data_IF_243720947608
#
_entry.id   IF_243720947608
#
_cell.length_a   1.000
_cell.length_b   1.000
_cell.length_c   1.000
_cell.angle_alpha   90.00
_cell.angle_beta   90.00
_cell.angle_gamma   90.00
#
_symmetry.space_group_name_H-M   'P 1'
#
loop_
_entity.id
_entity.type
_entity.pdbx_description
1 polymer ?
#
# COMPACT_ATOMS: atom_id res chain seq x y z
N UNK A 1 16.32 4.37 15.47
CA UNK A 1 16.83 5.20 14.69
C UNK A 1 16.26 5.83 13.24
N UNK A 2 15.76 4.77 12.63
CA UNK A 2 14.87 5.46 11.04
C UNK A 2 13.96 6.12 11.52
N UNK A 3 13.06 6.16 12.33
CA UNK A 3 11.73 6.91 12.61
C UNK A 3 12.46 8.89 12.54
N UNK A 4 13.21 8.76 13.60
CA UNK A 4 14.00 9.98 13.85
C UNK A 4 15.29 10.54 12.66
N UNK A 5 15.07 9.77 11.70
CA UNK A 5 15.50 10.30 10.40
C UNK A 5 15.07 10.57 9.18
N UNK A 6 13.59 9.70 9.49
CA UNK A 6 12.45 9.88 8.60
C UNK A 6 11.75 11.35 9.04
N UNK A 7 11.68 12.07 10.19
CA UNK A 7 11.41 12.88 10.66
C UNK A 7 12.21 14.28 10.50
N UNK A 8 13.78 14.42 10.49
CA UNK A 8 14.70 15.31 9.96
C UNK A 8 14.66 15.70 8.38
N UNK A 9 14.44 14.25 7.71
CA UNK A 9 14.44 14.71 6.15
C UNK A 9 13.04 15.41 5.42
N UNK A 10 11.68 15.43 6.60
CA UNK A 10 10.75 16.19 6.20
C UNK A 10 11.15 18.05 6.51
N UNK A 11 11.85 17.84 7.42
CA UNK A 11 12.37 19.61 7.80
C UNK A 11 12.78 20.00 6.79
N UNK A 12 13.66 19.26 5.80
CA UNK A 12 14.02 19.90 4.67
C UNK A 12 13.64 20.15 3.40
N UNK A 13 12.44 19.23 3.10
CA UNK A 13 11.21 19.17 2.20
C UNK A 13 11.86 17.90 1.13
N UNK A 14 12.34 17.17 1.85
CA UNK A 14 12.75 15.73 1.23
C UNK A 14 11.05 14.88 1.05
N UNK A 15 10.20 14.67 0.17
CA UNK A 15 8.96 14.66 -0.09
C UNK A 15 8.77 12.93 -1.02
N UNK A 16 7.86 12.57 -0.49
CA UNK A 16 7.56 11.37 -1.73
C UNK A 16 8.56 10.00 -1.49
N UNK A 17 9.19 9.49 -2.85
CA UNK A 17 10.27 8.36 -2.68
C UNK A 17 11.13 8.60 -2.22
N UNK A 18 11.85 9.84 -2.27
CA UNK A 18 13.54 10.38 -1.99
C UNK A 18 12.91 10.21 -0.57
N UNK A 19 12.08 9.96 0.68
CA UNK A 19 11.90 9.68 2.02
C UNK A 19 12.15 8.23 1.92
N UNK A 20 11.35 7.44 1.43
CA UNK A 20 12.20 5.99 1.42
C UNK A 20 13.25 5.70 0.80
N UNK A 21 13.94 6.76 0.15
CA UNK A 21 15.13 6.38 -0.89
C UNK A 21 15.99 6.94 0.97
N UNK A 22 16.02 7.88 1.46
CA UNK A 22 16.90 8.86 2.45
C UNK A 22 16.47 7.36 3.59
N UNK A 23 15.53 6.78 3.60
CA UNK A 23 15.92 5.93 4.91
C UNK A 23 17.32 5.01 4.49
N UNK A 24 17.38 4.65 3.28
CA UNK A 24 18.68 3.86 2.70
C UNK A 24 19.97 4.46 3.15
N UNK A 25 19.82 5.98 3.04
CA UNK A 25 21.06 6.11 3.47
C UNK A 25 21.78 5.86 5.11
N UNK A 26 21.14 6.62 5.78
CA UNK A 26 21.08 6.01 7.51
C UNK A 26 21.72 4.80 7.06
N UNK A 27 20.37 3.75 6.92
CA UNK A 27 20.43 2.59 6.84
C UNK A 27 21.86 1.64 5.91
N UNK A 28 22.28 2.22 5.21
CA UNK A 28 23.71 1.95 4.78
C UNK A 28 24.63 2.49 5.81
N UNK A 29 24.50 3.59 6.41
CA UNK A 29 25.59 4.27 7.33
C UNK A 29 25.67 2.98 8.42
N UNK A 30 24.47 2.43 8.88
CA UNK A 30 24.43 1.53 10.12
C UNK A 30 24.88 0.41 9.62
N UNK A 31 24.59 -0.35 8.52
CA UNK A 31 25.38 -1.75 8.02
C UNK A 31 26.67 -1.20 7.95
N UNK A 32 27.03 0.06 7.27
CA UNK A 32 28.58 0.07 6.75
C UNK A 32 29.22 -0.12 8.06
N UNK A 33 28.87 0.91 9.34
CA UNK A 33 29.18 0.49 10.86
C UNK A 33 29.02 -1.00 11.43
N UNK A 34 28.07 -1.31 10.93
CA UNK A 34 27.72 -2.87 11.58
C UNK A 34 28.54 -3.54 10.95
N UNK A 35 28.93 -3.79 10.28
CA UNK A 35 29.79 -4.41 9.01
C UNK A 35 31.16 -5.54 10.27
N UNK A 36 31.38 -6.74 9.78
CA UNK A 36 30.66 -7.50 9.26
C UNK A 36 28.97 -8.02 9.78
N UNK A 37 27.71 -7.78 8.90
CA UNK A 37 26.26 -8.19 9.20
C UNK A 37 26.20 -10.14 8.69
N UNK A 38 26.18 -10.29 9.86
CA UNK A 38 25.70 -12.04 9.85
C UNK A 38 23.95 -11.93 9.60
N UNK A 39 23.36 -13.51 8.39
CA UNK A 39 22.25 -13.80 8.31
C UNK A 39 21.57 -14.33 10.00
N UNK A 40 20.50 -14.29 10.13
CA UNK A 40 20.16 -15.11 11.77
C UNK A 40 20.46 -16.29 10.92
N UNK A 41 19.71 -16.86 9.91
CA UNK A 41 19.80 -18.01 9.68
C UNK A 41 21.13 -18.38 9.46
N UNK A 42 21.09 -19.76 10.18
CA UNK A 42 22.81 -20.74 10.65
C UNK A 42 22.89 -21.14 8.36
N UNK A 43 24.08 -21.54 8.59
CA UNK A 43 24.69 -22.10 7.60
C UNK A 43 24.37 -23.91 7.73
N UNK A 44 24.23 -24.62 6.66
CA UNK A 44 24.11 -26.37 7.01
C UNK A 44 25.33 -26.66 7.98
N UNK A 45 26.27 -26.10 8.75
CA UNK A 45 27.36 -26.49 9.57
C UNK A 45 27.03 -25.24 11.33
N UNK A 46 25.51 -25.13 11.11
CA UNK A 46 25.43 -24.03 11.91
C UNK A 46 25.82 -23.05 12.50
N UNK A 47 26.79 -22.33 11.71
CA UNK A 47 27.07 -21.02 11.75
C UNK A 47 26.86 -19.65 11.28
N UNK A 48 26.60 -18.89 12.18
CA UNK A 48 25.98 -17.44 11.28
C UNK A 48 26.95 -17.30 9.63
N UNK A 49 25.61 -17.11 8.56
CA UNK A 49 26.15 -16.93 7.17
C UNK A 49 26.67 -14.96 7.77
N UNK A 50 28.22 -14.69 6.92
CA UNK A 50 28.06 -13.52 6.39
C UNK A 50 27.50 -13.09 5.27
N UNK A 51 26.41 -12.19 4.91
CA UNK A 51 25.34 -11.40 4.48
C UNK A 51 26.44 -10.71 3.66
N UNK A 52 26.27 -10.99 2.27
CA UNK A 52 27.08 -10.01 0.97
C UNK A 52 26.36 -8.58 1.34
N UNK A 53 27.36 -7.31 0.99
CA UNK A 53 26.45 -6.53 0.90
C UNK A 53 25.18 -5.97 0.25
N UNK A 54 24.84 -6.83 -1.02
CA UNK A 54 23.34 -6.40 -1.72
C UNK A 54 22.32 -7.43 -1.11
N UNK A 55 22.69 -7.91 -0.16
CA UNK A 55 22.04 -9.31 0.57
C UNK A 55 21.54 -8.27 1.77
N UNK A 56 22.47 -7.69 2.20
CA UNK A 56 22.20 -6.96 3.54
C UNK A 56 21.25 -5.81 3.20
N UNK A 57 21.76 -5.00 2.12
CA UNK A 57 20.50 -3.92 1.26
C UNK A 57 19.35 -4.31 1.19
N UNK A 58 19.25 -5.60 0.67
CA UNK A 58 18.21 -6.26 0.05
C UNK A 58 17.29 -6.00 1.19
N UNK A 59 17.45 -6.85 2.35
CA UNK A 59 17.22 -7.14 4.12
C UNK A 59 16.62 -5.86 4.83
N UNK A 60 17.37 -4.58 4.53
CA UNK A 60 17.24 -3.52 4.54
C UNK A 60 15.55 -2.94 4.46
N UNK A 61 15.64 -2.82 2.65
CA UNK A 61 14.56 -2.32 2.35
C UNK A 61 13.43 -3.22 2.24
N UNK A 62 13.42 -4.52 2.71
CA UNK A 62 12.47 -5.09 3.03
C UNK A 62 11.80 -4.97 4.51
N UNK A 63 12.68 -4.41 5.38
CA UNK A 63 12.58 -3.93 6.72
C UNK A 63 11.80 -2.79 6.43
N UNK A 64 12.14 -1.54 5.83
CA UNK A 64 11.72 -0.65 5.55
C UNK A 64 10.08 -0.22 5.08
N UNK A 65 10.06 -1.58 3.95
CA UNK A 65 8.65 -1.80 3.48
C UNK A 65 7.65 -2.32 4.19
N UNK A 66 8.53 -3.21 4.97
CA UNK A 66 7.61 -4.05 6.21
C UNK A 66 6.89 -2.88 7.42
N UNK A 67 7.46 -2.03 7.65
CA UNK A 67 7.85 -0.90 8.71
C UNK A 67 6.49 -0.20 8.16
N UNK A 68 6.75 0.50 7.23
CA UNK A 68 6.00 1.64 6.36
C UNK A 68 4.23 1.09 5.79
N UNK A 69 4.34 -0.23 5.77
CA UNK A 69 2.76 -1.04 5.59
C UNK A 69 2.34 -1.68 7.16
N UNK A 70 2.93 -1.78 7.87
CA UNK A 70 2.86 -2.12 9.53
C UNK A 70 2.49 -0.62 9.77
N UNK A 71 2.64 0.39 9.48
CA UNK A 71 2.11 1.79 9.81
C UNK A 71 0.54 2.30 9.49
N UNK A 72 0.31 1.61 8.30
CA UNK A 72 -0.80 1.59 7.87
C UNK A 72 -1.68 0.75 8.48
N UNK A 73 -1.75 -0.60 8.62
CA UNK A 73 -2.33 -1.51 9.63
C UNK A 73 -2.60 -1.66 10.91
N UNK A 74 -1.06 -1.43 11.47
CA UNK A 74 -1.29 -1.02 12.98
C UNK A 74 -0.78 -2.55 13.83
N UNK A 75 -0.47 -3.04 12.73
CA UNK A 75 0.28 -4.28 13.15
C UNK A 75 1.15 -4.96 12.07
N UNK A 76 2.42 -5.52 11.66
CA UNK A 76 2.71 -6.80 10.63
C UNK A 76 1.57 -7.66 10.27
N UNK A 77 1.70 -7.49 8.99
CA UNK A 77 0.98 -8.44 7.69
C UNK A 77 1.81 -8.18 6.38
N UNK A 78 1.78 -9.41 5.74
CA UNK A 78 2.43 -9.52 4.59
C UNK A 78 1.32 -9.35 3.47
N UNK A 79 1.54 -8.68 2.23
CA UNK A 79 0.53 -8.82 1.44
C UNK A 79 1.11 -9.35 -0.21
N UNK A 80 0.77 -9.85 -0.77
CA UNK A 80 1.63 -9.69 -2.51
C UNK A 80 2.46 -8.68 -3.14
N UNK A 81 3.29 -8.55 -3.54
CA UNK A 81 4.34 -7.37 -4.35
C UNK A 81 3.01 -6.47 -5.23
N UNK A 82 1.68 -6.67 -5.32
CA UNK A 82 1.15 -5.56 -5.97
C UNK A 82 0.37 -5.12 -5.39
N UNK A 83 -0.39 -5.38 -4.41
CA UNK A 83 -1.04 -4.74 -3.35
C UNK A 83 0.39 -4.08 -2.68
N UNK A 84 1.16 -4.12 -2.39
CA UNK A 84 2.27 -3.58 -1.81
C UNK A 84 2.49 -1.95 -2.75
N UNK A 85 2.54 -2.50 -3.70
CA UNK A 85 3.11 -1.24 -4.43
C UNK A 85 1.20 -0.16 -4.63
N UNK A 86 -0.01 -0.79 -4.48
CA UNK A 86 -0.80 -0.07 -4.45
C UNK A 86 -0.60 0.71 -3.31
N UNK A 87 -0.37 -0.06 -2.00
CA UNK A 87 -0.35 0.53 -0.90
C UNK A 87 0.65 1.73 -0.50
N UNK A 88 1.65 1.31 -0.83
CA UNK A 88 2.82 2.64 -0.54
C UNK A 88 2.89 3.55 -1.47
N UNK A 89 2.18 2.90 -2.69
CA UNK A 89 2.59 4.16 -3.62
C UNK A 89 1.14 5.43 -3.66
N UNK A 90 -0.04 4.93 -2.66
CA UNK A 90 -0.73 6.09 -1.97
C UNK A 90 0.02 6.45 -0.92
N UNK A 91 -0.12 5.83 -0.11
CA UNK A 91 0.60 6.15 1.45
C UNK A 91 2.07 7.25 0.71
N UNK A 92 2.91 7.43 0.08
CA UNK A 92 3.77 7.99 -0.67
C UNK A 92 3.65 9.21 -1.33
N UNK A 93 2.81 8.77 -2.31
CA UNK A 93 2.84 9.80 -3.41
C UNK A 93 1.46 10.62 -2.83
N UNK A 94 0.14 10.39 -1.91
CA UNK A 94 -1.24 11.02 -1.80
C UNK A 94 -1.66 11.30 -3.30
N UNK A 95 -1.48 10.93 -4.84
CA UNK A 95 -1.78 11.20 -5.78
C UNK A 95 -1.99 10.16 -6.75
N UNK A 96 -2.77 10.05 -7.48
CA UNK A 96 -2.96 9.07 -8.82
C UNK A 96 -1.84 8.99 -9.85
N UNK A 97 -1.41 10.33 -10.16
CA UNK A 97 -0.48 10.50 -11.05
C UNK A 97 0.78 11.07 -10.33
N UNK A 98 2.33 9.91 -10.66
CA UNK A 98 3.29 10.57 -10.12
C UNK A 98 4.34 10.35 -11.23
N UNK A 99 5.76 10.80 -10.82
CA UNK A 99 6.54 10.08 -12.52
C UNK A 99 7.26 8.96 -12.44
N UNK A 100 7.54 8.62 -13.18
CA UNK A 100 7.54 6.88 -14.24
C UNK A 100 8.79 6.66 -12.80
N UNK A 101 9.68 7.67 -12.69
CA UNK A 101 10.69 7.23 -11.78
C UNK A 101 10.58 6.47 -10.87
N UNK A 102 10.28 7.26 -9.94
CA UNK A 102 10.01 7.11 -8.89
C UNK A 102 9.02 6.02 -8.77
N UNK A 103 7.76 5.89 -9.68
CA UNK A 103 7.07 4.17 -9.49
C UNK A 103 8.09 2.94 -9.67
N UNK A 104 8.95 3.10 -10.81
CA UNK A 104 10.32 2.16 -11.05
C UNK A 104 11.15 2.12 -9.64
N UNK A 105 11.39 2.78 -9.19
CA UNK A 105 12.08 2.91 -7.59
C UNK A 105 11.52 2.22 -6.73
N UNK A 106 9.75 2.54 -6.72
CA UNK A 106 9.16 2.21 -5.06
C UNK A 106 8.90 0.66 -6.27
N UNK A 107 8.57 -0.06 -6.99
CA UNK A 107 8.68 -1.72 -7.34
C UNK A 107 9.48 -1.72 -7.03
N UNK A 108 10.94 -1.61 -7.38
CA UNK A 108 12.47 -1.71 -6.97
C UNK A 108 12.08 -2.23 -5.82
N UNK A 109 12.04 -1.14 -4.89
CA UNK A 109 11.77 -1.50 -3.75
C UNK A 109 10.93 -3.04 -2.87
N UNK A 110 10.17 -2.80 -3.21
CA UNK A 110 9.17 -3.86 -2.90
C UNK A 110 9.23 -5.39 -2.86
N UNK A 111 10.39 -5.40 -4.57
CA UNK A 111 10.90 -6.66 -4.52
C UNK A 111 10.06 -7.71 -5.62
N UNK A 112 9.23 -7.33 -6.09
CA UNK A 112 8.09 -8.60 -6.48
C UNK A 112 7.56 -8.03 -8.13
N UNK A 113 8.03 -7.22 -8.95
CA UNK A 113 7.82 -6.39 -10.16
C UNK A 113 8.76 -5.69 -10.58
N UNK A 114 8.32 -5.04 -12.02
CA UNK A 114 8.23 -3.67 -12.24
C UNK A 114 6.84 -2.83 -12.71
N UNK A 115 7.78 -1.29 -13.62
CA UNK A 115 6.56 -0.64 -13.98
C UNK A 115 5.37 -1.50 -15.06
N UNK A 116 6.87 -2.33 -15.94
CA UNK A 116 6.03 -3.26 -16.89
C UNK A 116 5.33 -3.85 -16.50
N UNK A 117 4.99 -5.18 -16.03
CA UNK A 117 4.77 -5.83 -15.18
C UNK A 117 3.33 -5.35 -14.23
N UNK A 118 3.51 -4.15 -13.75
CA UNK A 118 2.43 -3.60 -12.91
C UNK A 118 1.16 -2.90 -14.02
N UNK A 119 1.57 -2.63 -15.09
CA UNK A 119 1.02 -1.76 -16.30
C UNK A 119 0.29 -3.24 -17.15
N UNK A 120 1.00 -4.33 -17.60
CA UNK A 120 0.45 -5.47 -17.83
C UNK A 120 -0.56 -6.19 -17.09
N UNK A 121 -0.39 -5.93 -15.86
CA UNK A 121 -1.11 -6.01 -14.65
C UNK A 121 -2.52 -5.16 -14.33
N UNK A 122 -2.53 -4.10 -15.35
CA UNK A 122 -3.66 -3.03 -15.30
C UNK A 122 -3.47 -2.95 -13.77
N UNK A 123 -2.32 -2.40 -13.27
CA UNK A 123 -2.44 -1.58 -12.07
C UNK A 123 -2.09 0.09 -12.43
N UNK A 124 -1.49 -0.03 -13.28
CA UNK A 124 -0.66 1.88 -13.21
C UNK A 124 -0.84 1.71 -15.48
N UNK A 125 -1.23 2.98 -15.34
CA UNK A 125 -1.40 3.42 -16.66
C UNK A 125 0.09 4.20 -16.90
N UNK A 126 0.61 3.74 -18.20
CA UNK A 126 2.12 4.71 -18.61
C UNK A 126 1.78 5.59 -19.52
N UNK A 127 2.09 7.10 -19.31
CA UNK A 127 2.48 8.15 -20.20
C UNK A 127 4.22 8.28 -19.92
N UNK A 128 4.24 9.52 -21.14
CA UNK A 128 5.29 9.46 -21.73
C UNK A 128 5.95 10.47 -19.92
N UNK A 129 7.03 10.19 -18.79
CA UNK A 129 7.16 10.80 -18.03
C UNK A 129 6.72 10.14 -16.64
N UNK A 130 5.43 9.86 -16.70
CA UNK A 130 4.54 9.71 -15.60
C UNK A 130 3.43 8.37 -15.44
N UNK A 131 3.47 8.10 -14.12
CA UNK A 131 2.30 7.07 -14.44
C UNK A 131 1.17 6.91 -13.45
N UNK A 132 -0.08 6.74 -13.85
CA UNK A 132 -1.32 6.74 -13.16
C UNK A 132 -2.08 5.70 -12.55
N UNK A 133 -1.70 5.63 -11.33
CA UNK A 133 -2.87 4.42 -10.58
C UNK A 133 -3.85 4.50 -11.28
N UNK A 134 -4.39 3.05 -11.36
CA UNK A 134 -5.83 2.67 -12.08
C UNK A 134 -6.97 2.85 -11.20
N UNK A 135 -8.27 3.09 -11.25
CA UNK A 135 -9.60 3.31 -10.45
C UNK A 135 -9.52 1.96 -10.23
N UNK A 136 -10.34 1.59 -9.45
CA UNK A 136 -11.56 0.29 -9.47
C UNK A 136 -12.30 -0.13 -10.77
N UNK A 137 -12.84 0.78 -11.40
CA UNK A 137 -13.64 1.13 -12.56
C UNK A 137 -13.02 0.80 -13.73
N UNK A 138 -11.59 1.63 -14.07
CA UNK A 138 -10.94 1.36 -15.10
C UNK A 138 -9.80 -0.51 -14.94
N UNK A 139 -10.19 -1.02 -13.80
CA UNK A 139 -9.58 -2.59 -13.71
C UNK A 139 -10.56 -3.09 -13.98
N UNK A 140 -11.95 -2.50 -13.75
CA UNK A 140 -13.31 -3.37 -14.05
C UNK A 140 -13.33 -5.02 -14.89
N UNK A 141 -12.99 -4.64 -16.44
CA UNK A 141 -12.71 -5.87 -17.38
C UNK A 141 -11.95 -6.43 -17.09
N UNK A 142 -11.03 -6.53 -16.36
CA UNK A 142 -9.74 -7.47 -15.93
C UNK A 142 -10.23 -8.04 -14.80
N UNK A 143 -10.55 -7.71 -13.45
CA UNK A 143 -10.97 -8.59 -12.35
C UNK A 143 -12.32 -8.66 -11.82
N UNK A 144 -13.09 -8.31 -12.15
CA UNK A 144 -14.25 -8.35 -11.16
C UNK A 144 -15.15 -9.35 -12.00
N UNK A 145 -15.72 -9.70 -13.24
CA UNK A 145 -16.02 -11.07 -13.53
C UNK A 145 -15.76 -12.31 -12.49
N UNK A 146 -14.06 -12.21 -12.71
CA UNK A 146 -13.08 -13.60 -12.55
C UNK A 146 -13.68 -13.45 -10.63
N UNK A 147 -13.67 -12.52 -9.61
CA UNK A 147 -13.81 -12.16 -8.51
C UNK A 147 -14.98 -12.73 -7.83
N UNK A 148 -15.96 -12.35 -8.74
CA UNK A 148 -17.58 -12.37 -8.65
C UNK A 148 -17.87 -14.13 -8.70
N UNK A 149 -17.12 -14.52 -10.10
CA UNK A 149 -17.17 -16.27 -10.01
C UNK A 149 -16.31 -17.13 -9.20
N UNK A 150 -15.80 -16.36 -7.61
CA UNK A 150 -15.15 -16.82 -6.91
C UNK A 150 -13.63 -17.27 -7.01
N UNK A 151 -13.26 -16.70 -8.39
CA UNK A 151 -11.78 -17.01 -8.90
C UNK A 151 -10.48 -16.22 -7.82
N UNK A 152 -10.37 -16.46 -6.88
CA UNK A 152 -9.49 -14.98 -5.65
C UNK A 152 -8.52 -15.73 -5.29
N UNK A 153 -8.15 -17.30 -5.32
CA UNK A 153 -7.42 -17.61 -4.74
C UNK A 153 -5.72 -17.67 -5.61
N UNK A 154 -4.47 -16.86 -5.63
CA UNK A 154 -3.72 -16.41 -6.19
C UNK A 154 -3.61 -15.36 -7.14
N UNK A 155 -4.84 -14.52 -7.03
CA UNK A 155 -4.76 -13.23 -6.99
C UNK A 155 -3.78 -12.00 -6.29
N UNK A 156 -3.51 -10.91 -7.03
CA UNK A 156 -3.00 -9.87 -5.54
C UNK A 156 -4.86 -9.51 -4.95
N UNK A 157 -3.92 -9.46 -3.79
CA UNK A 157 -5.12 -8.97 -2.76
C UNK A 157 -5.81 -7.90 -2.93
N UNK A 158 -5.53 -6.86 -3.85
CA UNK A 158 -5.85 -5.61 -4.80
C UNK A 158 -7.05 -5.72 -5.25
N UNK A 159 -6.71 -6.47 -6.14
CA UNK A 159 -7.39 -7.38 -7.47
C UNK A 159 -8.68 -7.90 -6.74
N UNK A 160 -8.94 -8.36 -5.50
CA UNK A 160 -10.47 -8.65 -4.81
C UNK A 160 -10.98 -7.52 -4.15
N UNK A 161 -10.01 -7.02 -3.73
CA UNK A 161 -10.50 -5.44 -2.81
C UNK A 161 -11.14 -4.44 -4.20
N UNK A 162 -10.92 -4.48 -5.05
CA UNK A 162 -10.88 -3.37 -6.06
C UNK A 162 -12.43 -4.18 -6.89
N UNK A 163 -12.42 -5.53 -6.94
CA UNK A 163 -13.45 -5.83 -7.56
C UNK A 163 -15.08 -6.02 -6.79
N UNK A 164 -14.65 -5.51 -4.87
CA UNK A 164 -15.63 -5.38 -3.97
C UNK A 164 -16.09 -3.63 -3.95
N UNK A 165 -15.19 -3.18 -4.30
CA UNK A 165 -15.39 -1.87 -4.42
C UNK A 165 -16.23 -1.43 -6.01
N UNK A 166 -15.92 -2.27 -7.06
CA UNK A 166 -16.26 -2.27 -8.34
C UNK A 166 -18.10 -2.78 -8.03
N UNK A 167 -18.32 -3.63 -7.48
CA UNK A 167 -19.85 -4.26 -7.05
C UNK A 167 -20.23 -3.08 -6.05
N UNK A 168 -19.67 -2.83 -5.00
CA UNK A 168 -20.19 -1.07 -4.18
C UNK A 168 -20.50 0.03 -5.48
N UNK A 169 -19.93 0.34 -6.03
CA UNK A 169 -19.96 1.67 -6.51
C UNK A 169 -21.19 0.92 -7.98
N UNK A 170 -21.31 0.30 -8.38
CA UNK A 170 -22.20 -0.56 -9.06
C UNK A 170 -23.49 -0.86 -8.97
N UNK A 171 -23.48 -1.74 -7.66
CA UNK A 171 -24.98 -2.33 -6.87
C UNK A 171 -25.35 -2.22 -5.86
N UNK A 172 -24.33 -1.17 -4.80
CA UNK A 172 -24.39 -0.62 -3.65
C UNK A 172 -23.77 -2.13 -2.41
N UNK A 173 -23.73 -0.76 -1.67
CA UNK A 173 -22.41 -1.87 -0.70
C UNK A 173 -23.39 -2.88 0.26
N UNK A 174 -24.31 -2.68 -0.02
CA UNK A 174 -25.46 -4.54 0.53
C UNK A 174 -24.66 -5.24 -0.44
N UNK A 175 -25.07 -5.23 -1.44
CA UNK A 175 -24.17 -6.39 -2.95
C UNK A 175 -22.94 -6.51 -2.57
N UNK A 176 -22.36 -5.90 -2.49
CA UNK A 176 -20.43 -6.04 -2.26
C UNK A 176 -20.59 -6.52 -1.01
N UNK A 177 -21.08 -6.20 -0.25
CA UNK A 177 -21.41 -7.23 1.51
C UNK A 177 -21.54 -8.32 1.56
N UNK A 178 -22.91 -8.73 0.24
CA UNK A 178 -22.93 -10.42 0.17
C UNK A 178 -21.94 -11.17 -1.14
N UNK A 179 -21.63 -10.27 -1.54
CA UNK A 179 -20.00 -11.03 -2.38
C UNK A 179 -19.11 -11.04 -1.40
N UNK A 180 -18.90 -10.16 -0.43
CA UNK A 180 -17.80 -10.25 0.84
C UNK A 180 -18.04 -11.42 1.64
N UNK A 181 -18.92 -12.31 1.89
CA UNK A 181 -19.55 -12.92 2.62
C UNK A 181 -19.39 -14.68 2.16
N UNK A 182 -19.86 -14.24 0.57
CA UNK A 182 -19.89 -15.70 -0.20
C UNK A 182 -18.51 -15.76 -0.43
N UNK A 183 -17.52 -15.08 -0.43
CA UNK A 183 -16.14 -15.55 -0.39
C UNK A 183 -15.08 -15.33 0.67
N UNK A 184 -15.94 -15.45 1.87
CA UNK A 184 -14.98 -15.27 3.28
C UNK A 184 -14.84 -13.94 3.51
N UNK A 185 -14.36 -12.91 2.99
CA UNK A 185 -13.73 -12.08 2.97
C UNK A 185 -13.89 -11.48 3.64
N UNK A 186 -14.82 -11.12 4.52
CA UNK A 186 -15.17 -9.94 5.52
C UNK A 186 -14.38 -10.83 7.07
N UNK A 187 -14.37 -12.15 7.14
CA UNK A 187 -14.02 -13.03 8.39
C UNK A 187 -12.36 -13.54 7.96
N UNK A 188 -12.05 -13.24 7.05
CA UNK A 188 -10.53 -13.04 6.36
C UNK A 188 -9.54 -11.74 6.91
N UNK A 189 -9.14 -11.96 8.32
CA UNK A 189 -8.19 -10.75 9.00
C UNK A 189 -7.37 -10.10 8.07
N UNK A 190 -6.87 -11.06 6.51
CA UNK A 190 -5.44 -10.30 5.71
C UNK A 190 -6.46 -9.57 5.08
N UNK A 191 -7.29 -9.93 4.53
CA UNK A 191 -8.12 -9.06 3.25
C UNK A 191 -8.91 -8.16 4.74
N UNK A 192 -9.10 -8.16 5.73
CA UNK A 192 -9.57 -6.53 6.54
C UNK A 192 -8.37 -6.02 6.96
N UNK A 193 -7.27 -6.62 7.07
CA UNK A 193 -5.90 -5.33 7.20
C UNK A 193 -5.63 -4.99 5.94
N UNK A 194 -5.91 -5.68 5.05
CA UNK A 194 -5.98 -4.61 3.29
C UNK A 194 -6.82 -3.45 3.78
N UNK A 195 -7.94 -3.52 3.62
CA UNK A 195 -9.14 -2.36 3.58
C UNK A 195 -8.67 -1.42 5.05
N UNK A 196 -8.37 -1.78 5.97
CA UNK A 196 -7.69 -0.96 7.08
C UNK A 196 -6.63 -0.02 6.49
N UNK A 197 -5.47 -0.81 5.75
CA UNK A 197 -4.33 -0.05 5.00
C UNK A 197 -4.77 1.00 3.97
N UNK A 198 -5.55 0.32 3.12
CA UNK A 198 -6.52 0.93 2.19
C UNK A 198 -6.41 2.32 2.36
N UNK A 199 -7.96 2.29 3.85
CA UNK A 199 -8.07 3.24 3.95
C UNK A 199 -7.74 4.37 4.35
N UNK A 200 -6.52 4.36 5.45
CA UNK A 200 -5.47 4.97 5.73
C UNK A 200 -4.29 5.76 4.35
N UNK A 201 -4.16 4.79 3.53
CA UNK A 201 -3.50 5.07 2.62
C UNK A 201 -3.93 6.03 1.75
N UNK A 202 -4.84 5.77 1.30
CA UNK A 202 -5.93 6.78 0.39
C UNK A 202 -6.12 8.27 0.43
N UNK A 203 -6.04 9.08 -0.25
CA UNK A 203 -5.98 10.67 -0.15
C UNK A 203 -7.71 10.77 1.21
N UNK A 204 -8.13 11.29 2.14
CA UNK A 204 -9.06 11.46 2.77
C UNK A 204 -9.89 12.57 2.85
N UNK A 205 -9.88 13.20 1.56
CA UNK A 205 -9.65 14.61 1.52
C UNK A 205 -11.39 15.00 0.50
N UNK A 206 -11.89 15.72 0.73
CA UNK A 206 -12.90 16.67 0.47
C UNK A 206 -13.06 17.69 -0.05
N UNK A 207 -13.42 18.31 -1.47
CA UNK A 207 -13.60 19.32 -1.55
C UNK A 207 -15.23 19.74 -1.85
N UNK A 208 -15.89 20.45 -1.07
CA UNK A 208 -16.85 21.73 -1.67
C UNK A 208 -18.12 20.27 -0.89
N UNK A 209 -17.55 19.59 -0.02
CA UNK A 209 -18.23 17.97 0.43
C UNK A 209 -18.41 16.97 -0.21
N UNK A 210 -17.77 16.80 -1.55
CA UNK A 210 -17.69 15.50 -2.42
C UNK A 210 -16.44 14.97 -1.88
N UNK A 211 -16.25 13.86 -1.64
CA UNK A 211 -14.60 12.67 -1.89
C UNK A 211 -14.08 13.63 -3.18
N UNK A 212 -12.46 13.88 -3.00
CA UNK A 212 -11.73 14.02 -4.31
C UNK A 212 -11.54 12.49 -4.90
N UNK A 213 -11.65 11.70 -4.57
CA UNK A 213 -11.33 10.21 -4.91
C UNK A 213 -12.72 9.60 -4.69
N UNK A 214 -12.57 9.02 -5.53
CA UNK A 214 -13.71 7.81 -5.40
C UNK A 214 -13.65 6.58 -4.73
N UNK A 215 -12.49 6.27 -4.55
CA UNK A 215 -12.04 4.91 -3.81
C UNK A 215 -12.34 5.53 -2.37
N UNK A 216 -12.15 6.64 -1.67
CA UNK A 216 -12.34 7.08 -0.36
C UNK A 216 -13.38 6.83 -0.51
N UNK A 217 -14.63 7.42 -1.12
CA UNK A 217 -15.94 7.53 -0.64
C UNK A 217 -16.77 5.77 -0.39
N UNK A 218 -16.01 5.51 -1.33
CA UNK A 218 -16.63 3.96 -1.36
C UNK A 218 -15.89 2.90 0.10
N UNK A 219 -14.63 3.02 0.18
CA UNK A 219 -14.15 2.71 1.32
C UNK A 219 -15.08 3.08 2.38
N UNK A 220 -15.43 4.45 2.78
CA UNK A 220 -15.92 4.93 4.06
C UNK A 220 -16.89 4.68 4.35
N UNK A 221 -18.17 4.25 3.15
CA UNK A 221 -19.60 3.95 3.08
C UNK A 221 -19.17 2.96 3.83
N UNK A 222 -18.25 1.87 2.65
CA UNK A 222 -18.58 0.27 2.74
C UNK A 222 -17.92 -0.43 4.34
N UNK A 223 -16.97 0.19 4.70
CA UNK A 223 -16.31 0.37 6.36
C UNK A 223 -16.87 0.60 7.21
N UNK A 224 -18.09 2.24 7.25
CA UNK A 224 -18.89 2.04 8.42
C UNK A 224 -20.24 1.76 8.12
N UNK A 225 -20.68 0.86 7.18
CA UNK A 225 -21.70 0.00 6.93
C UNK A 225 -21.45 -1.11 7.81
N UNK A 226 -20.06 -1.93 7.14
CA UNK A 226 -19.79 -3.34 7.59
C UNK A 226 -18.54 -4.27 8.00
N UNK A 227 -17.54 -3.08 8.30
CA UNK A 227 -16.39 -3.50 8.84
C UNK A 227 -16.55 -2.21 9.95
N UNK A 228 -16.94 -2.29 11.16
CA UNK A 228 -16.92 -1.58 12.38
C UNK A 228 -15.58 -1.67 13.01
N UNK A 229 -14.97 -2.44 12.69
CA UNK A 229 -13.38 -2.92 13.18
C UNK A 229 -12.65 -2.00 12.56
N UNK A 230 -13.10 -1.98 11.55
CA UNK A 230 -11.32 -1.16 10.50
C UNK A 230 -11.50 0.89 11.61
N UNK A 231 -10.53 1.25 11.85
CA UNK A 231 -10.74 2.66 11.57
C UNK A 231 -10.39 3.30 10.68
N UNK A 232 -11.28 4.08 10.39
CA UNK A 232 -11.56 5.29 9.72
C UNK A 232 -10.42 6.53 10.44
N UNK A 233 -9.72 7.07 8.75
CA UNK A 233 -9.42 8.71 9.45
C UNK A 233 -10.12 9.61 9.59
N UNK A 234 -9.54 10.35 10.37
CA UNK A 234 -10.80 11.50 10.95
C UNK A 234 -10.75 12.59 9.65
N UNK A 235 -11.64 13.22 9.65
CA UNK A 235 -12.05 14.07 8.39
C UNK A 235 -11.45 15.65 8.65
N UNK A 236 -10.79 15.72 7.36
CA UNK A 236 -9.83 16.84 7.67
C UNK A 236 -10.64 18.58 7.77
N UNK A 237 -11.61 18.45 7.59
CA UNK A 237 -12.68 19.68 7.35
C UNK A 237 -13.45 19.32 8.63
N UNK A 238 -13.34 18.44 9.82
CA UNK A 238 -13.62 18.76 11.09
C UNK A 238 -12.94 19.26 12.10
N UNK A 239 -11.38 19.28 11.83
CA UNK A 239 -10.66 19.61 12.34
C UNK A 239 -10.35 21.25 12.59
N UNK A 240 -10.28 21.64 11.29
CA UNK A 240 -10.28 23.24 10.96
C UNK A 240 -11.97 23.67 11.73
N UNK A 241 -12.77 23.51 12.23
CA UNK A 241 -14.04 23.65 12.72
C UNK A 241 -14.46 24.01 14.44
N UNK A 242 -13.37 23.18 14.92
CA UNK A 242 -13.06 22.88 16.17
C UNK A 242 -11.59 23.91 16.53
N UNK A 243 -10.83 23.96 15.82
CA UNK A 243 -9.68 25.14 16.45
C UNK A 243 -10.52 26.47 16.46
N UNK A 244 -11.94 26.94 15.75
CA UNK A 244 -12.29 28.08 15.95
C UNK A 244 -13.60 28.47 16.57
N UNK A 245 -13.66 27.15 17.48
CA UNK A 245 -14.63 27.50 18.70
C UNK A 245 -14.04 27.56 20.22
#
# INVERSE_FOLDING_TARGET
>A
MANAAAERFEEVGIEGVDLLLATYGPALSVLSRAWPVYSSETDDEGRSRLLRPEEALAAAREEVVRLRKAELVGRDVTFDPVTDFVLLAWQTFQAEEFPYDEARRLALAIGGGDVETLAAEKVVHKQAGTVTLLTPMDRKRRIYRSVVEGHVAGRPLVDVLHAVMIEAAESGHATAKGLGDRLGLLNDQRFVDLVQAMVRAVPNTKQKGKWVRPEAEVLHGFCTAYLPQVELPEDPLATTLFELS
#
